data_IF_322341363177
#
_entry.id   IF_322341363177
#
_cell.length_a   1.000
_cell.length_b   1.000
_cell.length_c   1.000
_cell.angle_alpha   90.00
_cell.angle_beta   90.00
_cell.angle_gamma   90.00
#
_symmetry.space_group_name_H-M   'P 1'
#
loop_
_entity.id
_entity.type
_entity.pdbx_description
1 polymer ?
#
# COMPACT_ATOMS: atom_id res chain seq x y z
N UNK A 1 5.04 -3.87 -18.36
CA UNK A 1 4.83 -4.47 -17.19
C UNK A 1 4.20 -3.51 -16.61
N UNK A 2 2.81 -3.60 -16.58
CA UNK A 2 2.09 -2.51 -16.01
C UNK A 2 1.34 -1.92 -14.55
N UNK A 3 2.74 -1.95 -13.73
CA UNK A 3 1.98 -1.38 -12.72
C UNK A 3 1.44 0.09 -12.70
N UNK A 4 0.51 0.49 -13.89
CA UNK A 4 0.00 1.58 -14.22
C UNK A 4 -1.05 2.78 -13.35
N UNK A 5 -1.43 2.11 -12.62
CA UNK A 5 -2.17 2.31 -12.07
C UNK A 5 -2.62 2.48 -10.05
N UNK A 6 -1.63 2.30 -9.49
CA UNK A 6 -1.29 2.31 -7.98
C UNK A 6 -1.36 4.09 -7.83
N UNK A 7 -2.51 4.21 -7.23
CA UNK A 7 -3.40 5.66 -6.12
C UNK A 7 -2.43 5.92 -5.17
N UNK A 8 -1.53 6.68 -5.50
CA UNK A 8 -0.67 6.73 -4.39
C UNK A 8 -1.77 7.59 -2.90
N UNK A 9 -1.23 7.30 -2.03
CA UNK A 9 -1.98 7.26 -0.58
C UNK A 9 -1.49 8.81 0.23
N UNK A 10 0.26 8.27 0.48
CA UNK A 10 0.77 9.10 1.58
C UNK A 10 2.65 8.40 1.07
N UNK A 11 3.23 9.53 0.87
CA UNK A 11 4.95 9.41 0.72
C UNK A 11 5.34 9.99 2.18
N UNK A 12 6.22 9.39 3.08
CA UNK A 12 7.10 9.94 4.26
C UNK A 12 8.23 9.40 3.83
N UNK A 13 8.98 10.08 4.40
CA UNK A 13 10.94 9.42 4.50
C UNK A 13 10.70 8.30 4.45
N UNK A 14 10.28 7.63 5.11
CA UNK A 14 10.82 6.06 5.48
C UNK A 14 9.65 5.22 4.80
N UNK A 15 8.62 5.44 4.52
CA UNK A 15 7.08 4.38 4.10
C UNK A 15 6.36 5.34 2.90
N UNK A 16 6.49 4.29 1.74
CA UNK A 16 5.66 5.08 0.86
C UNK A 16 3.96 4.11 0.63
N UNK A 17 3.16 4.69 0.85
CA UNK A 17 1.50 3.76 0.56
C UNK A 17 0.43 4.21 -0.32
N UNK A 18 0.21 3.22 -1.11
CA UNK A 18 -0.47 2.83 -2.18
C UNK A 18 -1.22 2.50 -2.24
N UNK A 19 -2.33 2.77 -3.07
CA UNK A 19 -3.74 1.83 -3.00
C UNK A 19 -4.33 1.52 -4.39
N UNK A 20 -4.52 0.15 -4.41
CA UNK A 20 -5.61 -0.23 -5.22
C UNK A 20 -6.95 -1.13 -5.20
N UNK A 21 -8.06 -1.07 -5.95
CA UNK A 21 -9.18 -2.19 -5.88
C UNK A 21 -8.95 -3.96 -6.54
N UNK A 22 -9.44 -4.79 -6.04
CA UNK A 22 -8.94 -6.01 -6.42
C UNK A 22 -9.46 -6.99 -7.84
N UNK A 23 -10.62 -5.85 -7.94
CA UNK A 23 -11.02 -5.98 -9.84
C UNK A 23 -10.41 -5.50 -10.55
N UNK A 24 -8.86 -4.88 -10.28
CA UNK A 24 -8.02 -4.12 -11.24
C UNK A 24 -7.02 -4.59 -11.45
N UNK A 25 -6.30 -5.32 -10.19
CA UNK A 25 -4.88 -6.21 -10.27
C UNK A 25 -5.25 -7.40 -9.40
N UNK A 26 -5.09 -8.86 -9.72
CA UNK A 26 -5.02 -10.18 -9.41
C UNK A 26 -3.70 -9.57 -8.37
N UNK A 27 -3.97 -10.47 -6.66
CA UNK A 27 -3.02 -10.14 -5.77
C UNK A 27 -1.63 -10.70 -5.97
N UNK A 28 -1.38 -12.26 -6.75
CA UNK A 28 -0.19 -12.64 -7.58
C UNK A 28 0.29 -11.86 -8.26
N UNK A 29 -0.62 -11.36 -9.31
CA UNK A 29 0.47 -9.96 -10.33
C UNK A 29 0.71 -8.85 -9.67
N UNK A 30 0.31 -8.47 -8.43
CA UNK A 30 0.67 -7.19 -7.79
C UNK A 30 1.97 -7.29 -6.96
N UNK A 31 1.67 -8.30 -6.34
CA UNK A 31 3.08 -9.34 -5.23
C UNK A 31 4.26 -9.37 -6.49
N UNK A 32 3.85 -9.97 -7.40
CA UNK A 32 5.11 -10.55 -8.27
C UNK A 32 5.41 -9.07 -8.80
N UNK A 33 4.47 -8.02 -8.91
CA UNK A 33 5.31 -6.71 -9.88
C UNK A 33 6.18 -5.91 -8.52
N UNK A 34 5.40 -5.82 -7.11
CA UNK A 34 6.16 -5.45 -6.13
C UNK A 34 7.40 -6.04 -5.80
N UNK A 35 7.58 -7.44 -5.60
CA UNK A 35 8.52 -7.78 -5.85
C UNK A 35 9.87 -7.73 -6.85
N UNK A 36 9.94 -7.86 -7.27
CA UNK A 36 10.36 -7.22 -9.34
C UNK A 36 11.12 -6.04 -9.12
N UNK A 37 10.10 -5.04 -8.54
CA UNK A 37 10.42 -3.12 -8.21
C UNK A 37 11.61 -3.11 -6.83
N UNK A 38 10.38 -3.73 -6.11
CA UNK A 38 10.91 -3.10 -4.76
C UNK A 38 12.32 -4.52 -3.80
N UNK A 39 12.14 -5.51 -4.57
CA UNK A 39 12.75 -6.73 -3.21
C UNK A 39 11.46 -7.51 -2.80
N UNK A 40 11.40 -8.68 -2.29
CA UNK A 40 9.97 -9.72 -1.84
C UNK A 40 10.41 -8.98 -0.23
N UNK A 41 11.28 -8.31 0.19
CA UNK A 41 10.63 -8.20 1.75
C UNK A 41 10.88 -6.52 2.01
N UNK A 42 10.46 -5.98 0.54
CA UNK A 42 10.37 -4.12 1.10
C UNK A 42 8.65 -4.04 0.89
N UNK A 43 8.15 -4.46 1.13
CA UNK A 43 6.71 -4.24 0.62
C UNK A 43 5.90 -4.93 1.68
N UNK A 44 4.56 -4.84 1.97
CA UNK A 44 3.26 -5.00 2.46
C UNK A 44 1.95 -4.90 1.87
N UNK A 45 1.50 -6.00 1.73
CA UNK A 45 -0.13 -5.56 1.45
C UNK A 45 -0.92 -6.13 2.06
N UNK A 46 -2.26 -5.51 2.48
CA UNK A 46 -3.27 -5.64 3.05
C UNK A 46 -4.36 -5.52 2.72
N UNK A 47 -5.39 -6.40 2.48
CA UNK A 47 -6.33 -6.25 1.90
C UNK A 47 -7.61 -5.86 3.12
N UNK A 48 -8.37 -4.79 2.97
CA UNK A 48 -9.51 -3.83 3.71
C UNK A 48 -10.76 -3.59 3.12
N UNK A 49 -11.59 -4.31 2.99
CA UNK A 49 -13.27 -3.84 2.64
C UNK A 49 -13.15 -3.58 1.10
N UNK A 50 -12.41 -5.01 0.52
CA UNK A 50 -11.85 -4.39 -0.84
C UNK A 50 -11.53 -3.62 -1.70
N UNK A 51 -9.83 -3.12 -0.82
CA UNK A 51 -8.81 -2.30 -1.13
C UNK A 51 -7.82 -2.60 -0.63
N UNK A 52 -7.10 -3.00 -1.60
CA UNK A 52 -5.30 -2.78 -1.32
C UNK A 52 -4.70 -1.48 -0.79
N UNK A 53 -4.20 -2.00 0.63
CA UNK A 53 -3.01 -1.22 0.77
C UNK A 53 -1.68 -1.66 0.83
N UNK A 54 -1.45 -0.88 0.37
CA UNK A 54 0.76 -1.69 -0.33
C UNK A 54 1.55 -0.11 0.38
N UNK A 55 2.74 -0.95 1.77
CA UNK A 55 2.99 -0.50 2.53
C UNK A 55 4.74 -0.56 1.75
N UNK A 56 5.59 0.17 0.85
CA UNK A 56 6.61 -0.07 0.15
C UNK A 56 7.95 0.93 1.25
N UNK A 57 8.43 0.13 1.83
CA UNK A 57 9.38 0.69 3.00
C UNK A 57 10.77 0.88 2.23
N UNK A 58 10.98 2.35 2.16
CA UNK A 58 12.89 2.50 1.74
C UNK A 58 13.82 2.40 2.04
N UNK A 59 13.64 1.75 3.46
CA UNK A 59 15.13 1.20 3.86
C UNK A 59 14.74 -0.48 4.25
N UNK A 60 15.61 -1.50 3.97
CA UNK A 60 15.56 -2.87 4.08
C UNK A 60 15.86 -3.12 5.69
N UNK A 61 16.19 -2.26 6.50
CA UNK A 61 16.12 -2.89 8.15
C UNK A 61 15.15 -3.66 8.51
N UNK A 62 15.78 -5.05 8.70
CA UNK A 62 15.36 -5.72 9.31
C UNK A 62 13.85 -5.71 9.63
N UNK A 63 13.23 -6.26 8.71
CA UNK A 63 11.91 -6.73 9.05
C UNK A 63 11.90 -7.87 10.09
N UNK A 64 12.65 -8.25 10.81
CA UNK A 64 12.97 -8.70 12.40
C UNK A 64 12.61 -7.66 13.67
N UNK A 65 13.20 -6.96 13.38
CA UNK A 65 13.06 -5.98 14.19
C UNK A 65 11.89 -4.54 14.31
N UNK A 66 10.92 -4.57 13.83
CA UNK A 66 9.52 -3.99 13.88
C UNK A 66 8.92 -4.89 14.87
N UNK A 67 9.55 -5.33 15.92
CA UNK A 67 8.36 -6.67 16.80
C UNK A 67 7.86 -5.25 17.38
N UNK A 68 6.29 -5.04 16.58
CA UNK A 68 5.66 -5.11 18.28
C UNK A 68 5.15 -3.70 19.04
N UNK A 69 6.57 -3.07 19.09
CA UNK A 69 6.54 -1.29 19.54
C UNK A 69 5.43 -0.36 18.80
N UNK A 70 4.83 -0.85 18.15
CA UNK A 70 4.04 0.38 17.74
C UNK A 70 1.86 0.32 17.52
N UNK A 71 1.34 -0.84 18.77
CA UNK A 71 0.67 -1.00 18.82
C UNK A 71 -0.73 0.68 18.68
N UNK A 72 0.10 1.61 19.25
CA UNK A 72 -0.96 2.31 19.79
C UNK A 72 -1.12 3.46 18.33
N UNK A 73 -0.10 3.86 17.81
CA UNK A 73 0.56 4.90 16.57
C UNK A 73 0.54 4.57 15.11
N UNK A 74 0.58 3.37 15.05
CA UNK A 74 0.40 2.30 13.61
C UNK A 74 -0.94 2.25 13.37
N UNK A 75 -2.31 2.09 14.17
CA UNK A 75 -3.27 2.06 14.13
C UNK A 75 -4.46 3.05 13.63
N UNK A 76 -3.68 4.29 14.50
CA UNK A 76 -4.67 5.62 13.85
C UNK A 76 -3.99 5.71 12.76
N UNK A 77 -2.80 5.72 12.17
CA UNK A 77 -2.14 5.76 10.59
C UNK A 77 -2.42 5.09 10.09
N UNK A 78 -3.45 3.83 10.20
CA UNK A 78 -3.43 2.88 9.26
C UNK A 78 -5.02 2.95 9.06
N UNK A 79 -5.69 3.56 10.03
CA UNK A 79 -6.77 3.84 9.58
C UNK A 79 -7.25 5.15 9.28
N UNK A 80 -6.55 6.01 9.33
CA UNK A 80 -5.99 7.02 8.49
C UNK A 80 -5.85 6.65 6.81
N UNK A 81 -4.58 5.87 6.43
CA UNK A 81 -4.65 5.84 5.50
C UNK A 81 -5.11 4.97 4.73
N UNK A 82 -6.16 4.35 5.12
CA UNK A 82 -7.49 3.39 4.63
C UNK A 82 -8.69 4.61 4.29
N UNK A 83 -8.90 5.31 5.11
CA UNK A 83 -10.04 6.46 4.80
C UNK A 83 -9.50 7.30 3.63
N UNK A 84 -8.14 7.63 3.65
CA UNK A 84 -7.53 8.49 2.64
C UNK A 84 -7.33 7.42 1.55
N UNK A 85 -7.23 6.82 1.01
CA UNK A 85 -7.22 5.33 0.19
C UNK A 85 -8.53 5.60 -0.34
N UNK A 86 -9.73 5.15 0.82
CA UNK A 86 -10.84 5.48 0.64
C UNK A 86 -11.11 6.32 -0.99
N UNK A 87 -11.00 7.46 -0.31
CA UNK A 87 -11.17 9.02 -0.57
C UNK A 87 -10.46 9.13 -2.08
N UNK A 88 -9.37 8.98 -2.40
CA UNK A 88 -8.10 8.82 -3.31
C UNK A 88 -9.40 8.02 -4.64
N UNK A 89 -9.62 6.57 -4.51
CA UNK A 89 -10.24 5.86 -5.11
C UNK A 89 -11.60 6.36 -5.61
N UNK A 90 -12.23 6.65 -4.71
CA UNK A 90 -13.61 7.71 -5.01
C UNK A 90 -13.09 9.21 -6.08
N UNK A 91 -12.12 9.58 -5.57
CA UNK A 91 -11.84 11.06 -6.44
C UNK A 91 -11.30 10.17 -8.00
N UNK A 92 -10.17 8.76 -8.02
CA UNK A 92 -9.90 8.36 -9.29
C UNK A 92 -10.92 7.85 -10.08
N UNK A 93 -12.08 7.09 -9.50
CA UNK A 93 -13.05 6.69 -10.22
C UNK A 93 -14.03 8.04 -11.07
N UNK A 94 -14.39 9.48 -10.10
CA UNK A 94 -14.63 10.35 -10.72
C UNK A 94 -14.00 11.03 -12.01
N UNK A 95 -12.37 11.17 -11.96
CA UNK A 95 -12.21 11.74 -13.21
C UNK A 95 -11.68 10.54 -14.43
N UNK A 96 -12.22 9.54 -14.52
CA UNK A 96 -12.35 8.82 -15.46
C UNK A 96 -13.47 8.43 -16.70
N UNK A 97 -14.63 9.50 -16.52
CA UNK A 97 -15.48 9.54 -18.02
C UNK A 97 -14.62 10.08 -18.35
#
# INVERSE_FOLDING_TARGET
MAISRLTPVREDSNVKVLTETPDRIHPRDLSNSLSYLYGEKRFKISLQRNIYLIYIYCQAEEHGLISNSGQGHDLKQRIQDFKLAQQKLKEASLYRI
#
